data_IF_503014922864
#
_entry.id   IF_503014922864
#
_cell.length_a   1.000
_cell.length_b   1.000
_cell.length_c   1.000
_cell.angle_alpha   90.00
_cell.angle_beta   90.00
_cell.angle_gamma   90.00
#
_symmetry.space_group_name_H-M   'P 1'
#
loop_
_entity.id
_entity.type
_entity.pdbx_description
1 polymer ?
#
# COMPACT_ATOMS: atom_id res chain seq x y z
N UNK A 1 81.39 -14.23 31.29
CA UNK A 1 80.35 -14.32 30.38
C UNK A 1 79.31 -15.17 30.67
N UNK A 2 78.14 -14.46 31.27
CA UNK A 2 77.15 -15.32 31.51
C UNK A 2 75.86 -15.36 29.83
N UNK A 3 75.97 -16.78 29.39
CA UNK A 3 75.14 -17.19 28.44
C UNK A 3 73.84 -17.56 28.81
N UNK A 4 73.03 -16.65 28.51
CA UNK A 4 71.58 -17.04 28.90
C UNK A 4 71.04 -17.26 27.75
N UNK A 5 71.20 -19.03 27.46
CA UNK A 5 70.56 -19.59 26.72
C UNK A 5 68.96 -19.56 26.68
N UNK A 6 68.13 -18.35 25.58
CA UNK A 6 66.86 -18.41 25.57
C UNK A 6 66.75 -19.67 24.79
N UNK A 7 65.75 -20.42 25.79
CA UNK A 7 65.28 -21.78 25.38
C UNK A 7 64.37 -21.29 24.36
N UNK A 8 63.90 -21.37 23.05
CA UNK A 8 63.11 -21.02 21.98
C UNK A 8 62.69 -22.71 22.47
N UNK A 9 61.35 -22.77 23.72
CA UNK A 9 60.57 -23.65 23.42
C UNK A 9 59.75 -23.43 22.25
N UNK A 10 60.14 -24.89 21.36
CA UNK A 10 59.62 -25.21 19.62
C UNK A 10 58.39 -25.78 20.86
N UNK A 11 57.15 -24.93 20.51
CA UNK A 11 55.84 -26.11 20.78
C UNK A 11 56.04 -26.93 20.00
N UNK A 12 56.28 -27.80 19.63
CA UNK A 12 56.00 -28.61 18.54
C UNK A 12 54.34 -29.06 18.27
N UNK A 13 53.64 -27.75 17.44
CA UNK A 13 52.60 -28.30 17.06
C UNK A 13 52.35 -29.74 16.32
N UNK A 14 52.45 -30.80 17.47
CA UNK A 14 52.42 -32.14 16.63
C UNK A 14 50.31 -31.91 15.96
N UNK A 15 51.20 -31.79 14.64
CA UNK A 15 49.47 -32.00 14.00
C UNK A 15 48.75 -31.71 14.32
N UNK A 16 48.07 -30.65 15.11
CA UNK A 16 46.60 -29.95 15.43
C UNK A 16 45.89 -30.37 13.31
N UNK A 17 44.65 -31.57 13.68
CA UNK A 17 44.04 -31.22 12.59
C UNK A 17 42.75 -30.29 12.20
N UNK A 18 43.66 -29.70 11.04
CA UNK A 18 42.10 -29.56 10.29
C UNK A 18 41.35 -29.49 10.70
N UNK A 19 39.66 -29.34 11.14
CA UNK A 19 38.85 -29.59 11.39
C UNK A 19 37.78 -28.55 11.72
N UNK A 20 36.20 -28.05 11.04
CA UNK A 20 35.54 -27.33 11.55
C UNK A 20 34.69 -27.76 12.65
N UNK A 21 33.94 -26.54 13.29
CA UNK A 21 33.18 -26.74 14.51
C UNK A 21 31.77 -27.59 13.79
N UNK A 22 31.50 -26.55 12.60
CA UNK A 22 29.99 -27.34 12.09
C UNK A 22 30.26 -27.23 10.92
N UNK A 23 30.09 -28.37 9.89
CA UNK A 23 30.15 -28.36 8.04
C UNK A 23 29.02 -27.80 7.52
N UNK A 24 27.86 -26.74 8.17
CA UNK A 24 26.67 -26.49 7.76
C UNK A 24 26.44 -25.51 8.72
N UNK A 25 25.79 -24.16 8.01
CA UNK A 25 25.66 -23.05 8.48
C UNK A 25 24.69 -22.36 7.54
N UNK A 26 23.50 -22.19 9.01
CA UNK A 26 21.99 -21.40 8.33
C UNK A 26 22.09 -19.87 8.66
N UNK A 27 21.75 -19.43 7.78
CA UNK A 27 21.98 -17.70 7.99
C UNK A 27 20.60 -16.99 7.38
N UNK A 28 19.73 -16.61 7.86
CA UNK A 28 18.93 -15.87 8.05
C UNK A 28 18.83 -14.42 7.12
N UNK A 29 18.36 -14.58 5.71
CA UNK A 29 18.28 -13.53 4.80
C UNK A 29 17.92 -12.18 5.49
N UNK A 30 18.75 -10.99 5.26
CA UNK A 30 18.26 -9.49 5.72
C UNK A 30 19.71 -9.74 6.69
N UNK A 31 20.12 -10.60 7.25
CA UNK A 31 21.76 -10.67 8.21
C UNK A 31 23.08 -10.81 7.93
N UNK A 32 23.74 -9.61 7.90
CA UNK A 32 25.15 -9.38 7.21
C UNK A 32 25.79 -11.20 7.67
N UNK A 33 26.41 -11.68 6.60
CA UNK A 33 27.28 -12.57 7.08
C UNK A 33 28.63 -12.28 6.98
N UNK A 34 29.21 -12.49 8.23
CA UNK A 34 30.97 -11.92 8.35
C UNK A 34 31.65 -12.88 8.49
N UNK A 35 32.29 -14.15 8.12
CA UNK A 35 32.90 -15.31 9.11
C UNK A 35 33.80 -15.20 9.31
N UNK A 36 34.49 -15.33 10.30
CA UNK A 36 35.34 -15.38 11.75
C UNK A 36 36.14 -16.86 11.63
N UNK A 37 37.61 -16.79 11.43
CA UNK A 37 38.09 -18.04 11.75
C UNK A 37 38.13 -18.41 13.17
N UNK A 38 37.83 -18.47 14.09
CA UNK A 38 37.11 -18.36 15.43
C UNK A 38 35.87 -19.75 15.70
N UNK A 39 35.15 -18.74 14.29
CA UNK A 39 33.54 -19.52 14.60
C UNK A 39 33.58 -20.57 13.75
N UNK A 40 34.20 -20.85 13.07
CA UNK A 40 34.79 -21.88 11.94
C UNK A 40 35.20 -23.10 12.52
N UNK A 41 36.99 -22.66 12.55
CA UNK A 41 37.71 -23.91 12.66
C UNK A 41 37.53 -24.10 14.04
N UNK A 42 37.41 -25.70 14.22
CA UNK A 42 37.98 -26.19 15.54
C UNK A 42 38.95 -25.62 16.35
N UNK A 43 39.43 -25.58 17.26
CA UNK A 43 40.55 -25.36 18.15
C UNK A 43 41.32 -24.42 17.24
N UNK A 44 40.68 -23.26 17.14
CA UNK A 44 41.69 -22.24 15.82
C UNK A 44 43.01 -21.50 16.29
N UNK A 45 43.52 -22.00 17.55
CA UNK A 45 44.15 -21.09 18.60
C UNK A 45 45.60 -22.45 18.25
N UNK A 46 45.60 -23.08 18.10
CA UNK A 46 46.36 -24.05 17.82
C UNK A 46 46.81 -24.41 16.63
N UNK A 47 46.31 -23.28 15.66
CA UNK A 47 47.32 -23.18 14.26
C UNK A 47 47.73 -21.69 14.13
N UNK A 48 49.10 -21.84 13.66
CA UNK A 48 49.38 -20.46 13.56
C UNK A 48 48.09 -19.46 12.43
N UNK A 49 47.54 -18.56 12.70
CA UNK A 49 46.68 -17.27 12.08
C UNK A 49 47.04 -17.42 10.71
N UNK A 50 47.86 -16.66 10.79
CA UNK A 50 48.56 -15.85 9.20
C UNK A 50 48.88 -17.11 8.44
N UNK A 51 48.46 -18.48 8.63
CA UNK A 51 48.51 -19.31 7.39
C UNK A 51 46.61 -19.91 7.16
N UNK A 52 46.24 -19.13 7.94
CA UNK A 52 44.88 -19.29 7.93
C UNK A 52 43.89 -18.38 7.38
N UNK A 53 43.60 -19.21 5.66
CA UNK A 53 42.87 -18.15 4.92
C UNK A 53 41.25 -18.43 5.12
N UNK A 54 40.35 -17.97 4.90
CA UNK A 54 39.12 -17.97 4.56
C UNK A 54 38.55 -17.16 3.17
N UNK A 55 38.06 -18.11 2.43
CA UNK A 55 37.91 -17.90 0.71
C UNK A 55 35.98 -17.81 1.15
N UNK A 56 35.65 -16.43 1.25
CA UNK A 56 34.29 -16.03 0.77
C UNK A 56 33.87 -15.81 -0.54
N UNK A 57 33.24 -16.18 -0.97
CA UNK A 57 32.72 -16.09 -2.57
C UNK A 57 31.10 -16.07 -2.59
N UNK A 58 30.50 -16.06 -1.10
CA UNK A 58 29.39 -15.41 -1.53
C UNK A 58 28.52 -14.29 -1.96
N UNK A 59 27.79 -14.32 -3.13
CA UNK A 59 27.33 -12.67 -3.13
C UNK A 59 26.49 -12.40 -2.28
N UNK A 60 26.38 -11.23 -1.73
CA UNK A 60 25.33 -10.18 -1.39
C UNK A 60 23.88 -10.28 -2.33
N UNK A 61 22.74 -10.04 -2.14
CA UNK A 61 21.81 -9.40 -2.68
C UNK A 61 22.28 -8.39 -3.50
N UNK A 62 21.59 -7.85 -4.39
CA UNK A 62 21.58 -6.87 -4.84
C UNK A 62 21.42 -5.35 -4.15
N UNK A 63 22.58 -4.54 -4.42
CA UNK A 63 22.40 -3.09 -3.63
C UNK A 63 22.19 -3.36 -2.02
N UNK A 64 22.47 -4.73 -1.60
CA UNK A 64 22.74 -4.76 -0.20
C UNK A 64 23.86 -5.56 0.53
N UNK A 65 23.82 -5.20 1.91
CA UNK A 65 24.97 -5.47 2.55
C UNK A 65 24.99 -6.87 3.22
N UNK A 66 24.51 -7.78 3.13
CA UNK A 66 23.53 -9.10 3.08
C UNK A 66 23.55 -10.25 2.18
N UNK A 67 23.63 -11.25 2.24
CA UNK A 67 23.68 -12.61 1.29
C UNK A 67 22.27 -12.56 0.64
N UNK A 68 22.75 -13.08 -0.53
CA UNK A 68 21.50 -13.28 -1.61
C UNK A 68 21.12 -14.86 -1.04
N UNK A 69 19.58 -15.30 -1.06
CA UNK A 69 19.21 -16.26 -0.31
C UNK A 69 19.28 -17.90 -1.47
N UNK A 70 20.32 -18.55 -0.99
CA UNK A 70 20.98 -19.45 -1.71
C UNK A 70 21.80 -20.79 -0.70
N UNK A 71 22.00 -21.83 -1.47
CA UNK A 71 22.96 -22.78 -0.85
C UNK A 71 24.53 -22.40 -1.65
N UNK A 72 25.10 -21.77 -0.75
CA UNK A 72 26.68 -21.81 -0.26
C UNK A 72 27.84 -22.50 -0.28
N UNK A 73 28.70 -22.37 -0.44
CA UNK A 73 30.48 -22.76 0.59
C UNK A 73 31.23 -21.63 0.77
N UNK A 74 31.97 -21.36 2.15
CA UNK A 74 33.24 -21.14 2.12
C UNK A 74 34.27 -22.26 2.17
N UNK A 75 35.44 -21.60 2.05
CA UNK A 75 36.42 -22.92 2.14
C UNK A 75 37.81 -22.01 3.15
N UNK A 76 38.08 -22.71 4.18
CA UNK A 76 39.35 -22.49 5.25
C UNK A 76 40.15 -23.58 4.59
N UNK A 77 41.32 -22.61 4.29
CA UNK A 77 42.76 -23.10 3.96
C UNK A 77 43.72 -23.05 5.18
N UNK A 78 44.28 -23.85 5.34
CA UNK A 78 45.80 -23.80 6.08
C UNK A 78 46.94 -24.58 5.02
N UNK A 79 47.83 -24.29 5.00
CA UNK A 79 48.49 -24.37 4.47
C UNK A 79 48.25 -25.58 3.18
N UNK A 80 48.63 -26.79 3.15
CA UNK A 80 48.04 -27.71 1.55
C UNK A 80 46.66 -27.99 2.49
N UNK A 81 46.43 -27.77 3.17
CA UNK A 81 45.00 -28.39 3.36
C UNK A 81 43.18 -28.00 3.18
N UNK A 82 42.58 -27.90 2.90
CA UNK A 82 41.40 -27.52 2.98
C UNK A 82 40.38 -27.93 2.74
N UNK A 83 39.11 -27.02 3.63
CA UNK A 83 37.73 -27.40 4.19
C UNK A 83 37.32 -26.83 3.76
N UNK A 84 35.48 -27.03 2.91
CA UNK A 84 34.52 -26.69 2.73
C UNK A 84 33.09 -27.01 4.13
N UNK A 85 33.06 -25.35 4.54
CA UNK A 85 31.42 -25.11 5.04
C UNK A 85 30.05 -24.86 4.51
N UNK A 86 29.66 -25.74 4.51
CA UNK A 86 27.75 -25.46 3.64
C UNK A 86 27.68 -24.45 4.14
N UNK A 87 26.83 -23.41 3.37
CA UNK A 87 26.62 -21.72 4.34
C UNK A 87 24.66 -21.92 3.58
N UNK A 88 23.76 -21.53 4.10
CA UNK A 88 22.64 -22.07 3.24
C UNK A 88 21.72 -20.52 3.84
N UNK A 89 21.17 -19.70 2.96
CA UNK A 89 20.85 -18.89 3.46
C UNK A 89 19.27 -18.69 3.16
N UNK A 90 18.57 -18.34 3.94
CA UNK A 90 16.79 -18.63 3.77
C UNK A 90 16.40 -17.72 3.89
N UNK A 91 15.25 -17.11 3.52
CA UNK A 91 14.46 -16.17 4.57
C UNK A 91 13.19 -17.37 5.04
N UNK A 92 12.92 -17.23 6.49
CA UNK A 92 12.44 -17.64 7.05
C UNK A 92 10.98 -17.18 7.75
N UNK A 93 11.33 -15.60 7.56
CA UNK A 93 10.47 -14.84 8.12
C UNK A 93 9.25 -14.41 7.41
N UNK A 94 8.01 -14.28 8.06
CA UNK A 94 6.93 -14.03 7.37
C UNK A 94 6.52 -12.66 7.08
N UNK A 95 5.78 -12.03 6.25
CA UNK A 95 5.59 -10.30 6.18
C UNK A 95 4.74 -10.03 7.27
N UNK A 96 5.68 -8.83 7.79
CA UNK A 96 4.92 -8.29 8.87
C UNK A 96 3.18 -7.39 8.52
N UNK A 97 1.89 -7.47 8.86
CA UNK A 97 0.86 -7.06 8.48
C UNK A 97 0.22 -6.64 9.61
N UNK A 98 -0.08 -5.12 9.60
CA UNK A 98 -1.14 -4.29 10.00
C UNK A 98 -2.29 -3.86 9.24
N UNK A 99 -3.38 -4.56 9.78
CA UNK A 99 -4.82 -4.46 9.52
C UNK A 99 -5.24 -2.63 9.43
N UNK A 100 -5.92 -2.03 8.89
CA UNK A 100 -7.12 -1.01 9.32
C UNK A 100 -7.24 -1.33 10.60
N UNK A 101 -7.49 -0.65 11.84
CA UNK A 101 -8.81 -1.04 12.85
C UNK A 101 -10.24 -1.03 12.88
N UNK A 102 -10.61 -0.06 11.56
CA UNK A 102 -12.14 0.00 10.97
C UNK A 102 -12.31 0.40 9.77
N UNK A 103 -13.00 -0.09 9.36
CA UNK A 103 -13.07 0.31 7.67
C UNK A 103 -15.05 0.73 7.94
N UNK A 104 -15.25 1.63 7.77
CA UNK A 104 -16.51 1.71 7.18
C UNK A 104 -17.06 1.86 5.35
N UNK A 105 -18.04 0.65 5.22
CA UNK A 105 -17.84 0.84 3.96
C UNK A 105 -19.88 0.89 3.13
N UNK A 106 -20.39 1.54 2.33
CA UNK A 106 -22.16 2.23 1.89
C UNK A 106 -22.26 0.65 1.51
N UNK A 107 -23.46 0.59 1.73
CA UNK A 107 -24.09 -1.12 1.45
C UNK A 107 -24.61 -1.18 0.13
N UNK A 108 -23.92 -1.72 -0.50
CA UNK A 108 -24.32 -2.28 -1.79
C UNK A 108 -23.02 -1.91 -2.99
N UNK A 109 -21.68 -1.23 -1.87
CA UNK A 109 -20.79 -1.04 -2.88
C UNK A 109 -20.00 -2.68 -3.55
N UNK A 110 -19.52 -2.58 -4.35
CA UNK A 110 -18.75 -3.31 -5.31
C UNK A 110 -17.27 -3.40 -4.65
N UNK A 111 -17.32 -4.58 -3.68
CA UNK A 111 -16.37 -5.09 -3.09
C UNK A 111 -14.69 -5.22 -3.85
N UNK A 112 -15.16 -5.85 -5.21
CA UNK A 112 -13.94 -6.20 -5.85
C UNK A 112 -13.39 -4.88 -6.60
N UNK A 113 -13.86 -3.96 -6.47
CA UNK A 113 -12.70 -2.59 -6.29
C UNK A 113 -12.83 -1.69 -5.21
N UNK A 114 -12.94 -2.20 -4.19
CA UNK A 114 -12.47 -1.29 -2.81
C UNK A 114 -11.26 -2.04 -2.95
N UNK A 115 -10.37 -0.72 -2.95
CA UNK A 115 -8.83 -0.99 -2.67
C UNK A 115 -8.67 -1.31 -0.68
N UNK A 116 -9.05 -2.27 -0.47
CA UNK A 116 -8.04 -2.33 0.83
C UNK A 116 -6.72 -2.66 1.05
N UNK A 117 -5.90 -2.55 0.35
CA UNK A 117 -4.29 -2.85 0.57
C UNK A 117 -4.06 -1.40 0.75
N UNK A 118 -4.46 -0.60 0.06
CA UNK A 118 -4.00 0.61 0.48
C UNK A 118 -4.10 1.20 1.77
N UNK A 119 -5.23 0.41 2.44
CA UNK A 119 -5.07 0.91 3.93
C UNK A 119 -4.60 -0.01 4.95
N UNK A 120 -3.38 -0.95 4.37
CA UNK A 120 -2.69 -1.87 5.07
C UNK A 120 -1.39 -1.26 4.93
N UNK A 121 -1.10 -1.44 6.24
CA UNK A 121 1.10 -1.60 6.32
C UNK A 121 1.46 -2.84 6.34
N UNK A 122 1.88 -3.26 5.28
CA UNK A 122 2.91 -4.48 4.74
C UNK A 122 4.18 -4.18 4.77
N UNK A 123 5.20 -5.07 5.46
CA UNK A 123 6.53 -4.79 5.21
C UNK A 123 7.25 -6.09 5.09
N UNK A 124 8.29 -6.62 4.44
CA UNK A 124 9.24 -7.59 4.12
C UNK A 124 10.14 -7.02 3.64
N UNK A 125 11.23 -7.89 3.59
CA UNK A 125 12.45 -7.68 2.59
C UNK A 125 12.51 -8.15 1.78
N UNK A 126 11.59 -9.08 1.02
CA UNK A 126 11.33 -9.40 -0.26
C UNK A 126 10.45 -9.36 -1.14
N UNK A 127 9.92 -9.58 -2.19
CA UNK A 127 8.70 -8.92 -2.30
C UNK A 127 7.63 -10.07 -2.21
N UNK A 128 6.20 -8.89 -1.99
CA UNK A 128 4.93 -10.05 -0.84
C UNK A 128 3.99 -10.15 -2.05
N UNK A 129 2.84 -11.16 -2.31
CA UNK A 129 1.39 -11.49 -2.66
C UNK A 129 0.70 -10.95 -1.61
N UNK A 130 -0.37 -10.25 -1.98
CA UNK A 130 -1.69 -10.10 -0.80
C UNK A 130 -2.64 -10.71 -1.92
N UNK A 131 -3.40 -12.15 -0.92
CA UNK A 131 -4.90 -12.38 -1.05
C UNK A 131 -5.84 -11.91 0.15
N UNK A 132 -6.73 -11.46 -0.38
CA UNK A 132 -7.75 -10.66 0.73
C UNK A 132 -9.53 -11.65 0.18
N UNK A 133 -10.02 -12.29 1.75
CA UNK A 133 -11.04 -13.01 1.44
C UNK A 133 -12.36 -12.44 2.34
N UNK A 134 -12.96 -11.54 1.39
CA UNK A 134 -14.63 -10.63 1.57
C UNK A 134 -15.22 -12.03 1.61
N UNK A 135 -15.03 -13.34 1.53
CA UNK A 135 -16.84 -14.03 0.79
C UNK A 135 -17.71 -14.16 1.98
N UNK A 136 -17.12 -13.72 3.24
CA UNK A 136 -18.06 -13.33 5.10
C UNK A 136 -18.62 -12.62 4.59
N UNK A 137 -18.50 -11.51 3.72
CA UNK A 137 -19.24 -9.83 3.77
C UNK A 137 -20.58 -9.91 3.36
N UNK A 138 -21.56 -9.84 3.63
CA UNK A 138 -22.91 -9.59 3.20
C UNK A 138 -23.09 -7.90 2.78
N UNK A 139 -22.66 -7.27 1.79
CA UNK A 139 -23.02 -6.30 1.57
C UNK A 139 -24.69 -5.40 0.92
N UNK A 140 -25.64 -6.58 1.06
CA UNK A 140 -27.06 -6.04 1.28
C UNK A 140 -27.60 -6.28 2.94
N UNK A 141 -26.96 -6.11 3.89
CA UNK A 141 -27.49 -6.01 5.36
C UNK A 141 -26.18 -5.31 6.49
N UNK A 142 -26.94 -4.47 6.75
CA UNK A 142 -26.18 -3.40 7.92
C UNK A 142 -25.48 -4.11 8.80
N UNK A 143 -24.40 -4.41 9.26
CA UNK A 143 -23.59 -4.98 10.13
C UNK A 143 -22.13 -4.87 9.93
N UNK A 144 -21.39 -5.84 11.48
CA UNK A 144 -19.71 -5.46 11.45
C UNK A 144 -19.40 -7.02 10.95
N UNK A 145 -18.55 -7.48 9.71
CA UNK A 145 -17.99 -8.44 9.35
C UNK A 145 -16.76 -8.87 9.41
N UNK A 146 -16.30 -9.62 9.27
CA UNK A 146 -15.02 -10.49 9.23
C UNK A 146 -14.76 -10.37 7.59
N UNK A 147 -13.43 -9.80 7.49
CA UNK A 147 -12.38 -10.35 6.26
C UNK A 147 -10.68 -10.91 6.26
N UNK A 148 -11.13 -11.96 5.78
CA UNK A 148 -9.57 -12.53 6.16
C UNK A 148 -8.04 -11.81 4.83
N UNK A 149 -7.36 -11.67 5.27
CA UNK A 149 -6.08 -11.24 4.85
C UNK A 149 -5.04 -12.46 4.80
N UNK A 150 -4.15 -13.03 3.84
CA UNK A 150 -3.75 -13.39 3.85
C UNK A 150 -2.06 -12.93 2.84
N UNK A 151 -1.30 -12.71 3.24
CA UNK A 151 0.40 -12.25 2.91
C UNK A 151 1.25 -13.33 2.84
N UNK A 152 1.79 -13.41 1.58
CA UNK A 152 2.90 -14.42 1.04
C UNK A 152 4.33 -13.56 0.43
N UNK A 153 5.82 -13.94 1.47
CA UNK A 153 6.76 -13.24 0.20
C UNK A 153 6.90 -14.83 -0.94
N UNK A 154 7.93 -13.75 -1.73
CA UNK A 154 8.94 -14.71 -2.01
C UNK A 154 9.26 -16.13 -2.10
N UNK A 155 9.23 -16.50 -0.95
CA UNK A 155 10.24 -17.53 -0.22
C UNK A 155 9.12 -18.36 0.22
N UNK A 156 7.91 -18.19 0.11
CA UNK A 156 6.29 -19.22 0.97
C UNK A 156 5.95 -18.72 1.99
N UNK A 157 7.17 -17.58 3.05
CA UNK A 157 6.42 -17.88 4.46
C UNK A 157 5.27 -16.71 4.06
N UNK A 158 4.73 -17.11 5.31
CA UNK A 158 3.08 -16.71 5.33
C UNK A 158 2.37 -16.04 6.19
N UNK A 159 2.07 -14.69 6.43
CA UNK A 159 1.09 -13.97 7.17
C UNK A 159 -0.70 -13.91 6.95
N UNK A 160 -1.19 -14.53 8.04
CA UNK A 160 -2.59 -14.32 7.88
C UNK A 160 -3.20 -13.27 8.80
N UNK A 161 -4.06 -12.76 8.89
CA UNK A 161 -4.94 -11.50 9.98
C UNK A 161 -6.33 -11.73 9.27
N UNK A 162 -6.97 -11.34 10.50
CA UNK A 162 -8.72 -11.29 10.26
C UNK A 162 -8.72 -9.74 10.48
N UNK A 163 -9.60 -9.42 9.61
CA UNK A 163 -9.59 -7.41 9.73
C UNK A 163 -11.45 -7.77 10.10
N UNK A 164 -11.34 -6.63 10.41
CA UNK A 164 -12.92 -6.34 10.46
C UNK A 164 -13.78 -4.86 9.14
N UNK A 165 -14.75 -5.13 8.88
CA UNK A 165 -15.51 -4.13 8.18
C UNK A 165 -16.74 -3.99 8.64
N UNK A 166 -17.40 -2.75 8.70
CA UNK A 166 -18.85 -2.49 9.21
C UNK A 166 -19.71 -1.94 7.71
N UNK A 167 -20.38 -2.45 7.50
CA UNK A 167 -21.61 -1.81 6.54
C UNK A 167 -22.54 -1.71 7.30
N UNK A 168 -22.44 -0.05 6.42
CA UNK A 168 -23.22 1.05 7.17
C UNK A 168 -24.55 1.35 5.72
N UNK A 169 -25.42 1.57 6.07
CA UNK A 169 -26.71 2.26 5.32
C UNK A 169 -26.29 3.27 4.25
N UNK A 170 -26.20 3.16 3.34
CA UNK A 170 -26.77 4.76 2.43
C UNK A 170 -27.18 5.78 2.94
N UNK A 171 -26.45 6.43 3.50
CA UNK A 171 -27.36 7.72 3.99
C UNK A 171 -28.30 8.17 3.15
N UNK A 172 -29.53 9.12 3.15
CA UNK A 172 -30.14 9.34 2.28
C UNK A 172 -29.33 11.12 2.49
N UNK A 173 -29.06 11.45 1.28
CA UNK A 173 -28.28 12.67 1.14
C UNK A 173 -29.14 13.84 0.39
N UNK A 174 -29.37 15.00 0.63
CA UNK A 174 -30.27 16.30 0.00
C UNK A 174 -29.02 16.51 -0.87
N UNK A 175 -29.46 17.07 -2.13
CA UNK A 175 -29.03 17.88 -3.34
C UNK A 175 -27.68 18.41 -3.51
N UNK A 176 -27.58 18.68 -2.11
CA UNK A 176 -26.46 19.88 -1.54
C UNK A 176 -25.41 18.87 -0.93
N UNK A 177 -25.43 17.74 -0.90
CA UNK A 177 -24.50 17.03 -0.21
C UNK A 177 -23.95 15.82 -0.51
N UNK A 178 -22.62 15.22 -0.60
CA UNK A 178 -22.21 14.13 -0.82
C UNK A 178 -21.84 13.50 0.16
N UNK A 179 -21.59 11.66 -0.01
CA UNK A 179 -21.09 11.47 1.01
C UNK A 179 -19.16 11.12 0.53
N UNK A 180 -18.55 11.27 1.43
CA UNK A 180 -17.28 11.08 1.56
C UNK A 180 -16.82 10.31 2.30
N UNK A 181 -15.48 9.44 2.05
CA UNK A 181 -14.99 8.64 3.15
C UNK A 181 -13.24 8.92 3.41
N UNK A 182 -13.22 9.07 5.03
CA UNK A 182 -12.22 9.99 5.23
C UNK A 182 -11.56 8.81 5.99
N UNK A 183 -10.20 9.00 5.59
CA UNK A 183 -9.09 7.73 5.94
C UNK A 183 -8.02 8.57 7.56
N UNK A 184 -8.50 7.90 8.55
CA UNK A 184 -8.14 8.62 9.95
C UNK A 184 -6.64 7.84 10.37
N UNK A 185 -5.38 8.17 10.63
CA UNK A 185 -4.12 7.55 11.20
C UNK A 185 -4.60 7.43 13.19
N UNK A 186 -4.98 6.57 13.59
CA UNK A 186 -4.91 6.07 14.97
C UNK A 186 -3.71 6.25 15.71
N UNK A 187 -3.65 6.41 16.92
CA UNK A 187 -2.50 6.78 17.45
C UNK A 187 -1.60 6.18 18.28
N UNK A 188 -2.24 4.62 17.57
CA UNK A 188 -1.48 3.43 17.64
C UNK A 188 -0.92 2.35 16.50
N UNK A 189 -0.85 3.47 15.26
CA UNK A 189 0.15 3.89 13.89
C UNK A 189 -1.08 3.09 13.14
N UNK A 190 -2.66 2.49 13.26
CA UNK A 190 -3.41 1.59 12.52
C UNK A 190 -4.49 2.98 12.12
N UNK A 191 -4.78 2.49 11.16
CA UNK A 191 -5.92 3.36 9.92
C UNK A 191 -7.29 2.85 9.83
N UNK A 192 -7.73 4.07 10.15
CA UNK A 192 -9.16 3.61 10.13
C UNK A 192 -10.11 4.58 9.18
N UNK A 193 -11.51 3.72 8.41
CA UNK A 193 -11.99 4.12 7.34
C UNK A 193 -13.84 4.73 7.86
N UNK A 194 -13.99 6.13 7.49
CA UNK A 194 -15.43 7.06 8.59
C UNK A 194 -16.34 7.41 7.66
N UNK A 195 -17.25 7.09 7.31
CA UNK A 195 -18.20 7.45 6.31
C UNK A 195 -18.54 9.01 7.10
N UNK A 196 -19.03 10.01 5.87
CA UNK A 196 -19.16 11.30 6.47
C UNK A 196 -20.38 12.04 5.40
N UNK A 197 -21.61 12.35 5.73
CA UNK A 197 -21.80 13.26 4.83
C UNK A 197 -21.57 14.86 4.88
N UNK A 198 -20.98 15.40 3.56
CA UNK A 198 -20.91 16.69 3.80
C UNK A 198 -21.39 17.39 2.94
N UNK A 199 -21.22 18.76 3.06
CA UNK A 199 -22.39 19.81 1.81
C UNK A 199 -21.41 19.69 0.73
N UNK A 200 -21.71 19.41 -0.89
CA UNK A 200 -20.80 20.02 -1.52
C UNK A 200 -19.83 21.38 -1.55
N UNK A 201 -18.90 21.43 -1.80
CA UNK A 201 -18.04 22.92 -1.31
C UNK A 201 -18.63 23.03 -2.92
N UNK A 202 -18.98 24.60 -2.99
CA UNK A 202 -19.17 25.32 -3.51
C UNK A 202 -17.83 25.80 -4.74
N UNK A 203 -17.43 25.71 -5.46
CA UNK A 203 -15.96 25.70 -6.53
C UNK A 203 -16.66 27.82 -6.50
N UNK A 204 -16.49 28.65 -6.03
CA UNK A 204 -16.39 30.05 -6.29
C UNK A 204 -15.04 30.47 -6.82
N UNK A 205 -15.00 30.24 -7.98
CA UNK A 205 -14.33 30.51 -8.93
C UNK A 205 -14.52 32.29 -8.90
N UNK A 206 -13.98 32.66 -8.13
CA UNK A 206 -13.64 34.31 -7.90
C UNK A 206 -12.74 34.97 -9.17
N UNK A 207 -13.71 34.91 -10.40
CA UNK A 207 -13.24 35.62 -11.53
C UNK A 207 -12.72 36.83 -11.67
N UNK A 208 -11.69 37.32 -10.62
CA UNK A 208 -10.85 38.78 -10.90
C UNK A 208 -11.69 39.42 -12.16
N UNK A 209 -12.36 40.37 -12.26
CA UNK A 209 -12.22 41.04 -13.52
C UNK A 209 -11.98 42.37 -13.06
N UNK A 210 -10.76 43.10 -13.60
CA UNK A 210 -10.28 44.27 -13.84
C UNK A 210 -11.19 44.68 -15.03
N UNK A 211 -11.86 45.44 -14.58
CA UNK A 211 -12.17 46.63 -15.74
C UNK A 211 -11.79 48.17 -14.86
N UNK A 212 -11.26 48.66 -15.84
CA UNK A 212 -11.00 50.42 -15.13
C UNK A 212 -12.57 50.61 -16.15
N UNK A 213 -12.81 51.38 -15.13
CA UNK A 213 -13.03 53.14 -16.02
C UNK A 213 -14.06 53.26 -17.01
N UNK A 214 -15.03 53.66 -16.96
CA UNK A 214 -15.05 55.37 -17.13
C UNK A 214 -16.57 55.59 -17.58
N UNK A 215 -17.36 56.18 -16.64
CA UNK A 215 -18.24 57.92 -17.12
C UNK A 215 -19.48 57.80 -18.08
N UNK A 216 -20.74 58.12 -17.22
CA UNK A 216 -21.15 59.21 -17.02
C UNK A 216 -22.94 58.61 -18.43
N UNK A 217 -23.68 59.32 -16.89
CA UNK A 217 -25.01 60.20 -17.55
C UNK A 217 -26.00 59.18 -18.20
N UNK A 218 -27.34 59.21 -17.18
CA UNK A 218 -28.25 60.15 -16.97
C UNK A 218 -29.28 59.81 -17.96
N UNK A 219 -30.28 58.80 -17.62
CA UNK A 219 -31.87 59.41 -18.04
C UNK A 219 -32.94 58.71 -17.60
N UNK A 220 -33.67 58.88 -16.70
CA UNK A 220 -35.26 58.64 -16.43
C UNK A 220 -35.48 58.57 -17.89
N UNK A 221 -36.77 57.44 -17.45
CA UNK A 221 -38.14 57.39 -18.25
C UNK A 221 -39.00 55.75 -17.87
N UNK A 222 -39.87 56.33 -17.49
CA UNK A 222 -41.26 55.29 -16.90
C UNK A 222 -41.64 54.60 -18.06
N UNK A 223 -42.74 53.40 -17.00
CA UNK A 223 -43.71 53.36 -17.87
C UNK A 223 -44.48 51.85 -18.25
N UNK A 224 -44.84 50.55 -17.70
CA UNK A 224 -45.64 50.55 -18.28
C UNK A 224 -45.60 48.92 -18.91
N UNK A 225 -46.31 47.85 -18.45
CA UNK A 225 -47.13 46.85 -18.27
C UNK A 225 -47.11 45.44 -19.26
N UNK A 226 -47.67 44.91 -18.89
CA UNK A 226 -48.48 43.68 -19.13
C UNK A 226 -47.51 41.86 -20.04
N UNK A 227 -47.93 41.47 -19.08
CA UNK A 227 -48.13 39.79 -20.02
C UNK A 227 -47.23 38.99 -19.64
N UNK A 228 -46.72 38.02 -18.90
CA UNK A 228 -47.07 36.81 -18.89
C UNK A 228 -46.23 35.88 -18.88
N UNK A 229 -45.86 34.75 -19.13
CA UNK A 229 -45.24 33.67 -18.72
C UNK A 229 -43.92 33.42 -18.04
N UNK A 230 -44.20 32.96 -17.04
CA UNK A 230 -43.16 32.68 -16.19
C UNK A 230 -42.59 31.40 -16.36
N UNK A 231 -41.32 31.75 -17.47
CA UNK A 231 -41.16 30.16 -17.38
C UNK A 231 -40.13 29.72 -16.42
N UNK A 232 -40.45 28.97 -15.38
CA UNK A 232 -39.75 28.41 -14.73
C UNK A 232 -38.26 28.28 -14.76
N UNK A 233 -37.26 28.54 -14.73
CA UNK A 233 -35.87 28.35 -14.75
C UNK A 233 -35.19 27.41 -13.98
N UNK A 234 -35.26 25.91 -14.02
CA UNK A 234 -34.98 25.83 -13.30
C UNK A 234 -32.83 25.02 -13.40
N UNK A 235 -32.36 26.20 -12.27
CA UNK A 235 -31.22 26.10 -12.41
C UNK A 235 -30.40 24.92 -10.93
N UNK A 236 -30.49 23.78 -11.88
CA UNK A 236 -30.03 22.44 -11.23
C UNK A 236 -28.79 21.87 -12.33
N UNK A 237 -27.49 21.49 -11.54
CA UNK A 237 -26.62 20.31 -12.19
C UNK A 237 -27.16 19.33 -11.85
N UNK A 238 -27.63 18.37 -13.15
CA UNK A 238 -28.09 16.68 -13.05
C UNK A 238 -26.61 16.00 -13.26
N UNK A 239 -26.21 15.60 -12.07
CA UNK A 239 -25.19 14.36 -12.21
C UNK A 239 -26.06 13.09 -11.97
N UNK A 240 -26.07 12.62 -13.72
CA UNK A 240 -27.38 10.97 -13.63
C UNK A 240 -25.95 10.21 -13.73
N UNK A 241 -26.43 9.30 -12.66
CA UNK A 241 -25.71 8.17 -12.72
C UNK A 241 -26.40 7.23 -13.11
N UNK A 242 -26.18 7.10 -14.79
CA UNK A 242 -27.09 5.96 -15.51
C UNK A 242 -26.79 4.78 -15.30
N UNK A 243 -27.70 4.20 -15.27
CA UNK A 243 -27.72 2.75 -15.25
C UNK A 243 -26.50 2.03 -16.89
N UNK A 244 -25.91 1.06 -16.20
CA UNK A 244 -25.10 0.45 -18.10
C UNK A 244 -25.59 0.14 -18.79
N UNK A 245 -26.95 0.11 -18.50
CA UNK A 245 -27.74 -0.72 -19.87
C UNK A 245 -28.02 0.42 -20.60
N UNK A 246 -27.84 1.42 -20.63
CA UNK A 246 -28.45 2.71 -21.28
C UNK A 246 -27.25 3.19 -21.93
N UNK A 247 -26.86 2.77 -23.29
CA UNK A 247 -25.83 3.25 -24.16
C UNK A 247 -26.22 4.81 -24.65
N UNK A 248 -25.72 5.88 -24.17
CA UNK A 248 -26.03 6.73 -25.21
C UNK A 248 -24.96 6.66 -26.72
N UNK A 249 -25.72 7.04 -27.47
CA UNK A 249 -25.50 7.28 -28.72
C UNK A 249 -25.48 8.63 -29.52
N UNK A 250 -24.71 9.59 -28.99
CA UNK A 250 -25.28 11.09 -29.50
C UNK A 250 -23.96 12.29 -28.83
N UNK A 251 -23.27 13.29 -29.38
CA UNK A 251 -22.80 14.04 -29.53
C UNK A 251 -23.18 15.28 -28.41
N UNK A 252 -23.62 15.42 -27.47
CA UNK A 252 -24.04 16.20 -26.61
C UNK A 252 -23.12 16.59 -25.43
N UNK A 253 -22.78 16.99 -25.27
CA UNK A 253 -21.61 17.71 -24.01
C UNK A 253 -22.46 18.76 -23.70
N UNK A 254 -23.25 18.56 -22.65
CA UNK A 254 -23.56 20.20 -22.14
C UNK A 254 -22.38 19.99 -21.08
N UNK A 255 -21.86 21.22 -21.20
CA UNK A 255 -20.98 21.54 -19.88
C UNK A 255 -21.47 21.89 -18.72
N UNK A 256 -20.77 21.95 -17.81
CA UNK A 256 -21.19 22.60 -16.43
C UNK A 256 -21.75 23.97 -16.63
N UNK A 257 -23.11 24.24 -15.59
CA UNK A 257 -23.71 25.26 -16.05
C UNK A 257 -24.53 25.28 -17.20
N UNK A 258 -24.56 24.30 -18.41
CA UNK A 258 -25.62 24.69 -19.20
C UNK A 258 -27.12 24.76 -18.26
N UNK A 259 -28.55 25.47 -19.00
CA UNK A 259 -29.20 25.83 -18.95
C UNK A 259 -30.08 24.61 -19.73
N UNK A 260 -30.62 24.01 -19.14
CA UNK A 260 -32.00 23.15 -20.06
C UNK A 260 -33.08 23.60 -20.16
N UNK A 261 -33.72 23.98 -21.39
CA UNK A 261 -35.11 24.41 -21.08
C UNK A 261 -36.40 23.06 -21.05
N UNK A 262 -37.27 23.19 -20.56
CA UNK A 262 -38.50 22.10 -20.33
C UNK A 262 -38.01 21.27 -21.59
N UNK A 263 -38.29 21.71 -22.70
CA UNK A 263 -38.79 21.38 -24.08
C UNK A 263 -37.84 20.01 -24.35
N UNK A 264 -36.73 20.54 -23.85
CA UNK A 264 -35.08 19.63 -24.17
C UNK A 264 -35.15 18.91 -22.90
N UNK A 265 -35.46 18.62 -21.57
CA UNK A 265 -35.88 17.99 -20.75
C UNK A 265 -36.80 17.05 -21.21
N UNK A 266 -37.77 17.60 -21.69
CA UNK A 266 -39.05 16.15 -21.84
C UNK A 266 -38.29 15.27 -22.80
N UNK A 267 -37.59 15.69 -23.85
CA UNK A 267 -36.68 14.68 -24.74
C UNK A 267 -35.47 14.31 -24.46
N UNK A 268 -35.19 14.48 -23.00
CA UNK A 268 -33.88 13.73 -22.88
C UNK A 268 -34.65 13.02 -21.52
N UNK A 269 -35.94 12.74 -21.00
CA UNK A 269 -36.35 11.66 -20.04
C UNK A 269 -37.49 11.62 -20.49
N UNK A 270 -37.62 11.26 -22.53
CA UNK A 270 -39.01 10.57 -22.46
C UNK A 270 -40.22 11.07 -22.19
N UNK A 271 -40.34 11.93 -21.37
CA UNK A 271 -42.21 12.71 -21.04
C UNK A 271 -42.32 12.22 -19.61
N UNK A 272 -41.72 11.45 -18.80
CA UNK A 272 -42.25 10.31 -17.67
C UNK A 272 -41.25 10.75 -16.54
N UNK A 273 -40.63 12.47 -16.44
CA UNK A 273 -40.04 12.82 -15.61
C UNK A 273 -41.20 13.42 -14.30
N UNK A 274 -41.98 13.45 -14.45
CA UNK A 274 -43.87 13.69 -13.34
C UNK A 274 -43.60 12.31 -12.27
N UNK A 275 -43.28 11.59 -12.57
CA UNK A 275 -43.28 10.33 -11.64
C UNK A 275 -41.92 9.64 -11.07
N UNK A 276 -40.99 11.04 -11.40
CA UNK A 276 -40.10 10.39 -10.41
C UNK A 276 -39.75 11.64 -8.91
N UNK A 277 -39.98 10.60 -7.94
CA UNK A 277 -39.66 11.57 -6.67
C UNK A 277 -38.36 11.30 -6.37
N UNK A 278 -37.96 12.48 -6.19
CA UNK A 278 -36.78 13.03 -5.75
C UNK A 278 -36.69 13.38 -4.51
#
# INVERSE_FOLDING_TARGET
VVVIGVGATAYALSGSKLDLKTNKVNVEYGTTYTPKLKDIVKDYKDFNTDDLEIINKIPNEKDKTYPAVGKYSITVKYKKKSLKQSVIVKDTKAPEVVLPADIEILQGTDLTTFDFKSLMNISDLSETSIEIDTSKVDMNDAGQYDFNVTVKDKYNNESKKTGKVTIIVKPVITHNEEVVHETVKNKDGTTSVKTKVQKKQSSNTNRTSNNSSSNNSNSSGSSNTSGGSSSETHKGSLTVEMDPKYHWEGDHSYGDGAEINGEDFDKLTGGDWKNWNY
#
